data_IF_761938594326
#
_entry.id   IF_761938594326
#
_cell.length_a   1.000
_cell.length_b   1.000
_cell.length_c   1.000
_cell.angle_alpha   90.00
_cell.angle_beta   90.00
_cell.angle_gamma   90.00
#
_symmetry.space_group_name_H-M   'P 1'
#
loop_
_entity.id
_entity.type
_entity.pdbx_description
1 polymer ?
#
# COMPACT_ATOMS: atom_id res chain seq x y z
N UNK A 1 5.32 36.75 12.41
CA UNK A 1 4.35 36.41 11.39
C UNK A 1 5.09 35.05 10.60
N UNK A 2 4.02 33.93 10.83
CA UNK A 2 4.72 32.69 10.82
C UNK A 2 4.36 32.13 9.24
N UNK A 3 5.33 32.23 8.28
CA UNK A 3 5.03 31.52 7.18
C UNK A 3 4.74 29.80 6.61
N UNK A 4 3.41 30.00 7.28
CA UNK A 4 3.03 28.40 6.52
C UNK A 4 2.56 28.02 4.88
N UNK A 5 4.48 28.12 4.95
CA UNK A 5 4.63 26.66 3.97
C UNK A 5 4.53 25.47 4.67
N UNK A 6 3.54 24.75 3.99
CA UNK A 6 2.95 23.28 4.67
C UNK A 6 4.55 22.80 4.38
N UNK A 7 5.26 22.11 5.55
CA UNK A 7 6.36 21.66 5.04
C UNK A 7 5.34 20.01 4.54
N UNK A 8 5.81 19.56 3.15
CA UNK A 8 5.42 18.57 2.74
C UNK A 8 7.07 18.19 3.05
N UNK A 9 6.89 16.86 4.05
CA UNK A 9 8.09 16.24 4.65
C UNK A 9 8.17 15.27 3.69
N UNK A 10 8.90 15.92 2.65
CA UNK A 10 9.70 14.62 1.68
C UNK A 10 10.23 13.30 2.36
N UNK A 11 9.50 12.22 2.21
CA UNK A 11 10.05 11.33 3.02
C UNK A 11 10.50 10.53 2.08
N UNK A 12 12.13 10.32 1.80
CA UNK A 12 12.75 9.68 1.01
C UNK A 12 13.06 8.26 1.42
N UNK A 13 11.60 7.49 0.94
CA UNK A 13 11.58 6.16 1.38
C UNK A 13 13.00 5.02 0.46
N UNK A 14 13.74 4.20 0.82
CA UNK A 14 14.78 3.75 0.19
C UNK A 14 14.38 2.65 -0.28
N UNK A 15 13.29 1.67 0.31
CA UNK A 15 12.33 0.44 -0.22
C UNK A 15 11.88 0.72 -1.31
N UNK A 16 10.87 -0.28 -1.78
CA UNK A 16 9.83 -0.13 -2.52
C UNK A 16 9.13 -0.61 -1.42
N UNK A 17 7.85 0.04 -1.39
CA UNK A 17 6.47 -0.18 -0.33
C UNK A 17 5.51 -0.97 -1.35
N UNK A 18 5.44 -1.80 -1.20
CA UNK A 18 3.81 -2.69 -1.73
C UNK A 18 2.69 -3.13 -0.76
N UNK A 19 1.58 -2.42 -1.08
CA UNK A 19 0.42 -2.61 -0.02
C UNK A 19 -0.62 -3.63 -0.44
N UNK A 20 -0.96 -4.51 0.01
CA UNK A 20 -2.08 -5.22 -0.09
C UNK A 20 -3.51 -5.25 0.48
N UNK A 21 -4.42 -4.31 0.43
CA UNK A 21 -5.65 -4.06 0.93
C UNK A 21 -6.94 -4.55 0.31
N UNK A 22 -7.71 -4.48 1.42
CA UNK A 22 -9.03 -5.56 1.50
C UNK A 22 -10.15 -4.38 0.73
N UNK A 23 -10.44 -4.36 -0.07
CA UNK A 23 -11.27 -3.35 -1.05
C UNK A 23 -12.41 -2.87 0.00
N UNK A 24 -13.03 -3.93 0.47
CA UNK A 24 -14.38 -3.79 1.89
C UNK A 24 -13.84 -3.69 3.34
N UNK A 25 -12.74 -3.43 3.56
CA UNK A 25 -12.22 -3.20 4.30
C UNK A 25 -12.93 -1.54 5.14
N UNK A 26 -13.56 -1.85 6.28
CA UNK A 26 -14.92 -1.15 7.22
C UNK A 26 -13.90 -0.58 8.05
N UNK A 27 -12.69 -0.98 9.01
CA UNK A 27 -11.62 -0.19 9.82
C UNK A 27 -10.73 0.68 8.91
N UNK A 28 -10.35 0.68 7.84
CA UNK A 28 -9.87 1.77 6.75
C UNK A 28 -9.95 1.69 5.75
N UNK A 29 -10.70 3.25 5.47
CA UNK A 29 -11.46 3.48 4.05
C UNK A 29 -10.26 3.40 2.91
N UNK A 30 -11.11 2.85 1.92
CA UNK A 30 -10.03 2.33 0.59
C UNK A 30 -9.03 3.18 0.22
N UNK A 31 -9.51 4.55 0.19
CA UNK A 31 -9.18 5.63 -0.24
C UNK A 31 -8.03 6.27 0.68
N UNK A 32 -7.90 5.45 2.03
CA UNK A 32 -6.65 5.74 2.01
C UNK A 32 -5.17 4.62 1.63
N UNK A 33 -5.42 3.88 1.03
CA UNK A 33 -4.89 3.36 0.49
C UNK A 33 -4.07 4.17 -0.99
N UNK A 34 -5.10 5.00 -1.38
CA UNK A 34 -4.55 5.93 -2.46
C UNK A 34 -3.71 7.06 -2.14
N UNK A 35 -4.44 7.76 -1.03
CA UNK A 35 -3.16 8.61 0.13
C UNK A 35 -2.08 8.31 0.10
N UNK A 36 -2.04 7.27 0.65
CA UNK A 36 -1.05 6.14 1.29
C UNK A 36 0.33 6.07 0.35
N UNK A 37 -0.67 6.08 -1.07
CA UNK A 37 0.39 5.87 -2.41
C UNK A 37 1.37 7.30 -2.93
N UNK A 38 0.02 8.43 -2.94
CA UNK A 38 0.32 9.87 -3.08
C UNK A 38 1.30 10.24 -1.99
N UNK A 39 1.25 10.15 -0.76
CA UNK A 39 2.37 10.11 -0.10
C UNK A 39 3.54 9.79 0.38
N UNK A 40 3.44 8.52 -0.44
CA UNK A 40 5.01 7.70 -0.36
C UNK A 40 5.79 8.23 -1.76
N UNK A 41 4.64 7.78 -3.09
CA UNK A 41 5.60 8.80 -4.36
C UNK A 41 5.77 6.82 -5.19
N UNK A 42 6.38 7.62 -5.84
CA UNK A 42 6.89 6.25 -7.32
C UNK A 42 7.30 4.72 -6.34
N UNK A 43 7.74 4.82 -5.56
CA UNK A 43 8.38 3.92 -4.39
C UNK A 43 7.11 2.89 -4.15
N UNK A 44 5.57 3.41 -3.92
CA UNK A 44 4.63 2.73 -3.38
C UNK A 44 3.54 2.23 -4.41
N UNK A 45 3.42 0.65 -4.23
CA UNK A 45 1.53 0.54 -5.06
C UNK A 45 1.05 -0.15 -4.11
N UNK A 46 -0.14 -0.19 -4.55
CA UNK A 46 -1.40 -0.64 -3.80
C UNK A 46 -2.05 -1.59 -4.81
N UNK A 47 -2.55 -2.90 -4.12
CA UNK A 47 -2.84 -3.58 -4.89
C UNK A 47 -4.61 -3.84 -3.80
N UNK A 48 -5.63 -3.24 -4.37
CA UNK A 48 -6.81 -3.54 -3.74
C UNK A 48 -7.30 -5.19 -4.26
N UNK A 49 -7.75 -5.99 -3.30
CA UNK A 49 -8.40 -7.44 -3.04
C UNK A 49 -9.63 -6.95 -3.18
N UNK A 50 -10.24 -7.71 -4.20
CA UNK A 50 -11.73 -7.57 -4.11
C UNK A 50 -11.94 -8.83 -3.08
N UNK A 51 -13.71 -8.22 -2.85
CA UNK A 51 -14.22 -9.07 -1.88
C UNK A 51 -13.42 -9.38 -0.38
N UNK A 52 -12.37 -8.75 -0.10
CA UNK A 52 -12.05 -8.99 1.49
C UNK A 52 -12.21 -7.36 2.28
N UNK A 53 -12.04 -7.86 3.31
CA UNK A 53 -11.81 -6.53 4.49
C UNK A 53 -11.00 -6.82 4.90
N UNK A 54 -10.47 -5.90 6.22
CA UNK A 54 -8.99 -5.88 7.13
C UNK A 54 -8.38 -7.05 7.23
N UNK A 55 -8.92 -7.80 6.70
CA UNK A 55 -7.86 -9.16 7.55
C UNK A 55 -7.32 -10.28 6.26
N UNK A 56 -7.41 -9.60 5.01
CA UNK A 56 -7.09 -9.58 3.85
C UNK A 56 -6.35 -11.15 3.58
N UNK A 57 -5.15 -11.51 4.39
CA UNK A 57 -4.82 -12.66 4.31
C UNK A 57 -5.43 -14.05 5.02
N UNK A 58 -6.54 -13.75 5.97
CA UNK A 58 -7.20 -14.37 6.11
C UNK A 58 -8.39 -14.79 5.35
N UNK A 59 -8.87 -13.63 4.41
CA UNK A 59 -10.25 -13.37 3.95
C UNK A 59 -10.14 -13.92 2.78
N UNK A 60 -8.83 -14.19 1.99
CA UNK A 60 -8.71 -14.06 0.75
C UNK A 60 -7.32 -14.76 0.20
N UNK A 61 -6.98 -15.92 1.02
CA UNK A 61 -5.58 -16.26 0.83
C UNK A 61 -4.68 -16.59 -0.38
N UNK A 62 -5.95 -17.30 -1.23
CA UNK A 62 -5.48 -17.69 -2.28
C UNK A 62 -5.00 -16.14 -3.56
N UNK A 63 -5.50 -15.61 -2.95
CA UNK A 63 -5.49 -14.24 -3.94
C UNK A 63 -4.09 -13.26 -3.57
N UNK A 64 -4.13 -13.35 -1.86
CA UNK A 64 -2.87 -12.65 -1.10
C UNK A 64 -1.84 -13.64 -1.23
N UNK A 65 -1.84 -14.58 -1.14
CA UNK A 65 -0.69 -15.56 -1.73
C UNK A 65 -0.12 -14.91 -3.28
N UNK A 66 -1.37 -15.22 -3.77
CA UNK A 66 -0.64 -14.91 -5.43
C UNK A 66 -0.21 -13.53 -5.73
N UNK A 67 -0.50 -12.25 -4.60
CA UNK A 67 0.27 -11.24 -5.00
C UNK A 67 1.63 -11.46 -4.37
N UNK A 68 1.84 -12.26 -2.95
CA UNK A 68 2.83 -12.59 -2.53
C UNK A 68 3.84 -13.16 -3.68
N UNK A 69 3.73 -13.82 -4.26
CA UNK A 69 4.55 -14.77 -5.19
C UNK A 69 4.75 -14.13 -6.61
N UNK A 70 3.97 -12.88 -6.46
CA UNK A 70 4.69 -11.92 -7.79
C UNK A 70 5.56 -10.95 -7.18
N UNK A 71 5.15 -10.25 -6.11
CA UNK A 71 6.26 -9.40 -4.94
C UNK A 71 7.68 -9.93 -4.74
N UNK A 72 7.40 -11.01 -3.84
CA UNK A 72 8.85 -11.34 -3.42
C UNK A 72 9.84 -11.75 -4.65
N UNK A 73 9.73 -12.59 -5.60
CA UNK A 73 10.67 -12.90 -6.66
C UNK A 73 11.17 -11.61 -7.17
N UNK A 74 10.27 -10.20 -7.39
CA UNK A 74 11.12 -8.71 -7.63
C UNK A 74 12.02 -8.40 -6.78
N UNK A 75 12.06 -8.88 -5.15
CA UNK A 75 12.85 -8.53 -4.48
C UNK A 75 14.43 -8.88 -4.59
N UNK A 76 14.47 -10.11 -5.39
CA UNK A 76 15.96 -10.91 -5.53
C UNK A 76 16.42 -10.47 -6.87
N UNK A 77 15.97 -9.83 -7.84
CA UNK A 77 16.31 -9.44 -9.02
C UNK A 77 16.87 -7.78 -8.64
N UNK A 78 18.22 -7.75 -7.98
CA UNK A 78 19.03 -7.12 -8.21
C UNK A 78 20.51 -7.26 -9.51
#
# INVERSE_FOLDING_TARGET
MRNLQSLVIIRNWWQRIHVLWGKNDKIFEVENGQYLQQQIGEKASVEYIENSGHIVQLERPFKYNSCLNKILPSLSSS
#
